data_IF_561680104931
#
_entry.id   IF_561680104931
#
_cell.length_a   1.000
_cell.length_b   1.000
_cell.length_c   1.000
_cell.angle_alpha   90.00
_cell.angle_beta   90.00
_cell.angle_gamma   90.00
#
_symmetry.space_group_name_H-M   'P 1'
#
loop_
_entity.id
_entity.type
_entity.pdbx_description
1 polymer ?
#
# COMPACT_ATOMS: atom_id res chain seq x y z
N UNK A 1 45.57 9.54 31.91
CA UNK A 1 44.96 8.23 31.45
C UNK A 1 43.30 8.56 31.32
N UNK A 2 43.43 8.36 29.93
CA UNK A 2 41.65 8.54 29.61
C UNK A 2 40.80 7.42 29.76
N UNK A 3 39.90 7.29 30.46
CA UNK A 3 39.02 6.43 31.24
C UNK A 3 38.55 5.13 30.01
N UNK A 4 39.23 4.03 30.26
CA UNK A 4 39.18 2.84 28.80
C UNK A 4 37.54 2.61 29.21
N UNK A 5 36.30 2.89 30.30
CA UNK A 5 34.93 3.04 30.22
C UNK A 5 33.43 2.77 30.03
N UNK A 6 34.07 3.35 28.29
CA UNK A 6 32.76 3.57 27.33
C UNK A 6 32.82 3.10 26.45
N UNK A 7 33.06 1.50 26.35
CA UNK A 7 32.99 0.84 24.91
C UNK A 7 32.26 -0.51 25.46
N UNK A 8 31.44 -0.59 26.00
CA UNK A 8 30.32 -1.85 26.28
C UNK A 8 29.05 -1.20 26.04
N UNK A 9 28.46 -0.65 25.32
CA UNK A 9 26.95 -0.92 24.96
C UNK A 9 26.94 -1.71 24.23
N UNK A 10 25.83 -2.49 24.62
CA UNK A 10 25.34 -3.67 24.61
C UNK A 10 24.60 -3.84 24.06
N UNK A 11 24.60 -3.44 22.26
CA UNK A 11 23.62 -3.56 21.29
C UNK A 11 22.67 -4.71 21.70
N UNK A 12 21.61 -4.74 22.49
CA UNK A 12 20.77 -5.79 22.61
C UNK A 12 19.84 -5.36 21.41
N UNK A 13 20.20 -6.78 20.66
CA UNK A 13 19.28 -7.27 19.98
C UNK A 13 17.89 -7.41 20.20
N UNK A 14 17.22 -7.03 19.10
CA UNK A 14 15.24 -6.78 19.57
C UNK A 14 15.42 -8.46 19.07
N UNK A 15 14.52 -8.73 20.24
CA UNK A 15 13.73 -9.64 19.89
C UNK A 15 12.45 -9.87 19.68
N UNK A 16 11.61 -10.86 19.01
CA UNK A 16 10.34 -11.16 19.26
C UNK A 16 9.88 -12.58 19.15
N UNK A 17 8.86 -12.37 20.63
CA UNK A 17 8.12 -13.94 20.94
C UNK A 17 7.49 -14.74 19.83
N UNK A 18 7.55 -15.47 19.10
CA UNK A 18 6.06 -16.60 18.13
C UNK A 18 5.57 -16.19 19.42
N UNK A 19 3.97 -16.30 18.85
CA UNK A 19 2.64 -16.17 18.76
C UNK A 19 2.54 -18.17 19.52
N UNK A 20 2.86 -18.52 18.67
CA UNK A 20 2.62 -20.71 19.03
C UNK A 20 3.72 -20.91 20.22
N UNK A 21 4.74 -20.72 20.23
CA UNK A 21 5.70 -21.21 20.77
C UNK A 21 6.89 -20.77 21.91
N UNK A 22 6.04 -19.46 21.99
CA UNK A 22 7.08 -18.81 22.90
C UNK A 22 8.67 -18.53 22.14
N UNK A 23 8.64 -19.01 21.29
CA UNK A 23 10.57 -18.93 20.61
C UNK A 23 10.96 -17.28 20.58
N UNK A 24 12.19 -16.94 21.00
CA UNK A 24 12.71 -15.96 20.83
C UNK A 24 13.49 -15.48 18.80
N UNK A 25 12.86 -14.77 18.32
CA UNK A 25 13.52 -14.69 16.84
C UNK A 25 14.21 -13.25 17.07
N UNK A 26 15.31 -13.33 16.59
CA UNK A 26 16.59 -12.21 16.45
C UNK A 26 15.98 -11.57 15.48
N UNK A 27 15.99 -10.20 15.61
CA UNK A 27 16.02 -8.94 14.59
C UNK A 27 17.03 -8.37 13.93
N UNK A 28 17.18 -8.39 12.48
CA UNK A 28 17.96 -6.97 12.37
C UNK A 28 18.02 -5.67 12.78
N UNK A 29 18.75 -5.35 13.92
CA UNK A 29 18.70 -3.66 13.89
C UNK A 29 18.88 -2.80 12.77
N UNK A 30 19.45 -3.34 11.91
CA UNK A 30 19.65 -2.28 10.49
C UNK A 30 18.11 -2.00 9.62
N UNK A 31 17.24 -2.84 10.07
CA UNK A 31 16.03 -2.79 9.26
C UNK A 31 14.97 -2.95 10.56
N UNK A 32 14.97 -2.82 11.41
CA UNK A 32 13.77 -3.05 12.91
C UNK A 32 14.00 -2.04 13.63
N UNK A 33 15.34 -1.49 13.84
CA UNK A 33 15.93 0.06 14.38
C UNK A 33 16.11 0.82 14.12
N UNK A 34 14.85 1.64 12.78
CA UNK A 34 15.37 3.13 12.60
C UNK A 34 14.60 4.11 12.63
N UNK A 35 15.11 5.11 12.94
CA UNK A 35 14.43 6.23 13.11
C UNK A 35 13.50 6.78 12.09
N UNK A 36 11.73 7.08 12.98
CA UNK A 36 10.68 7.64 12.20
C UNK A 36 11.29 8.09 10.96
N UNK A 37 10.67 8.34 9.82
CA UNK A 37 10.91 9.75 9.01
C UNK A 37 9.67 9.96 8.06
N UNK A 38 8.51 10.59 8.61
CA UNK A 38 7.39 10.65 7.96
C UNK A 38 7.03 11.10 6.94
N UNK A 39 8.07 12.02 6.24
CA UNK A 39 8.00 12.28 4.84
C UNK A 39 8.59 11.39 3.96
N UNK A 40 9.23 10.65 4.63
CA UNK A 40 9.32 9.48 3.63
C UNK A 40 8.38 8.36 3.28
N UNK A 41 7.72 7.94 4.46
CA UNK A 41 6.62 7.41 4.43
C UNK A 41 5.30 7.56 3.90
N UNK A 42 5.07 9.26 3.94
CA UNK A 42 4.20 9.91 3.08
C UNK A 42 4.29 9.67 1.69
N UNK A 43 5.64 10.19 1.21
CA UNK A 43 6.04 10.10 0.26
C UNK A 43 5.46 9.13 -0.93
N UNK A 44 6.03 7.78 -0.35
CA UNK A 44 5.61 6.01 -0.65
C UNK A 44 4.36 5.84 -0.65
N UNK A 45 3.42 5.83 0.05
CA UNK A 45 2.22 5.85 0.29
C UNK A 45 1.38 6.67 -0.82
N UNK A 46 1.72 8.01 -0.44
CA UNK A 46 0.98 8.52 -1.71
C UNK A 46 1.65 8.38 -2.70
N UNK A 47 2.27 7.79 -3.47
CA UNK A 47 2.96 7.34 -4.42
C UNK A 47 2.52 6.51 -5.06
N UNK A 48 2.17 5.25 -4.27
CA UNK A 48 1.52 4.04 -4.11
C UNK A 48 -0.13 4.02 -4.55
N UNK A 49 -0.89 4.80 -3.78
CA UNK A 49 -1.57 5.09 -4.00
C UNK A 49 -2.32 6.50 -5.38
N UNK A 50 -1.62 6.94 -6.03
CA UNK A 50 -1.57 7.29 -6.97
C UNK A 50 -1.40 6.26 -8.68
N UNK A 51 0.04 5.50 -8.03
CA UNK A 51 0.02 4.73 -9.13
C UNK A 51 -1.09 3.27 -8.97
N UNK A 52 -1.98 3.35 -8.20
CA UNK A 52 -3.31 2.39 -8.33
C UNK A 52 -4.48 2.82 -9.61
N UNK A 53 -3.96 4.34 -9.47
CA UNK A 53 -5.01 5.23 -10.39
C UNK A 53 -5.11 4.63 -11.71
N UNK A 54 -6.38 4.21 -12.45
CA UNK A 54 -6.74 3.85 -13.57
C UNK A 54 -6.63 5.30 -14.18
N UNK A 55 -7.15 6.24 -14.22
CA UNK A 55 -6.95 7.24 -14.26
C UNK A 55 -8.33 7.56 -15.83
N UNK A 56 -9.32 6.91 -15.71
CA UNK A 56 -10.09 6.47 -16.97
C UNK A 56 -11.19 7.79 -17.42
N UNK A 57 -11.58 8.34 -16.64
CA UNK A 57 -12.58 9.43 -16.28
C UNK A 57 -12.30 10.56 -17.25
N UNK A 58 -13.15 10.68 -18.32
CA UNK A 58 -13.37 11.39 -19.75
C UNK A 58 -14.70 12.13 -19.58
N UNK A 59 -14.52 13.34 -20.07
CA UNK A 59 -15.91 14.33 -20.66
C UNK A 59 -15.34 14.84 -22.45
N UNK A 60 -16.89 14.60 -22.81
CA UNK A 60 -16.83 15.34 -24.23
C UNK A 60 -16.62 16.74 -24.26
N UNK A 61 -15.13 16.97 -24.65
CA UNK A 61 -15.22 18.19 -25.41
C UNK A 61 -16.06 18.68 -26.51
N UNK A 62 -16.10 19.79 -27.17
CA UNK A 62 -16.97 20.37 -28.29
C UNK A 62 -16.32 20.24 -29.70
N UNK A 63 -15.24 19.12 -29.58
CA UNK A 63 -14.91 18.41 -30.64
C UNK A 63 -15.69 17.04 -30.86
N UNK A 64 -15.49 16.33 -29.39
CA UNK A 64 -15.90 15.20 -29.33
C UNK A 64 -17.47 14.87 -29.00
N UNK A 65 -18.22 15.38 -29.38
CA UNK A 65 -20.13 15.65 -29.02
C UNK A 65 -20.20 15.89 -30.68
N UNK A 66 -21.25 14.39 -30.75
CA UNK A 66 -21.65 14.37 -32.05
C UNK A 66 -22.61 15.56 -32.78
N UNK A 67 -22.53 15.91 -33.82
CA UNK A 67 -23.40 17.08 -34.34
C UNK A 67 -22.60 18.79 -34.16
N UNK A 68 -22.95 19.62 -34.86
CA UNK A 68 -22.72 21.03 -34.85
C UNK A 68 -21.47 21.30 -35.60
N UNK A 69 -20.99 20.35 -36.79
CA UNK A 69 -20.55 21.02 -38.27
C UNK A 69 -20.86 21.91 -38.69
N UNK A 70 -22.12 22.44 -39.35
CA UNK A 70 -23.02 23.18 -39.60
C UNK A 70 -23.15 24.72 -38.56
N UNK A 71 -22.99 25.81 -39.30
CA UNK A 71 -23.68 27.61 -38.89
C UNK A 71 -24.69 27.37 -38.41
N UNK A 72 -25.84 27.24 -36.96
CA UNK A 72 -27.12 26.87 -37.00
C UNK A 72 -28.20 28.03 -37.80
N UNK A 73 -27.39 29.66 -37.92
CA UNK A 73 -27.74 30.37 -38.28
C UNK A 73 -26.90 31.70 -39.03
N UNK A 74 -27.22 32.76 -39.71
CA UNK A 74 -26.60 33.21 -40.54
C UNK A 74 -26.29 34.56 -39.42
N UNK A 75 -25.18 35.56 -39.53
CA UNK A 75 -24.57 36.08 -38.62
C UNK A 75 -25.31 37.68 -38.30
N UNK A 76 -25.58 38.01 -39.16
CA UNK A 76 -26.34 39.14 -38.84
C UNK A 76 -27.94 38.82 -39.47
N UNK A 77 -28.68 39.96 -38.73
CA UNK A 77 -30.29 39.65 -38.98
C UNK A 77 -31.37 38.90 -38.59
N UNK A 78 -31.04 38.05 -37.54
CA UNK A 78 -31.85 36.91 -36.82
C UNK A 78 -32.33 37.23 -35.23
N UNK A 79 -31.80 38.44 -34.65
CA UNK A 79 -32.59 39.00 -33.56
C UNK A 79 -31.46 37.68 -32.45
N UNK A 80 -31.07 36.95 -32.63
CA UNK A 80 -30.59 36.39 -32.00
C UNK A 80 -28.81 36.77 -31.44
N UNK A 81 -28.41 36.14 -30.46
CA UNK A 81 -27.12 36.29 -30.22
C UNK A 81 -26.14 35.14 -31.60
N UNK A 82 -25.22 35.58 -31.65
CA UNK A 82 -24.39 35.39 -32.62
C UNK A 82 -23.39 33.67 -32.06
N UNK A 83 -23.62 32.39 -32.66
CA UNK A 83 -23.53 31.27 -32.53
C UNK A 83 -22.82 30.64 -33.83
N UNK A 84 -21.59 30.00 -33.75
CA UNK A 84 -20.59 28.95 -34.35
C UNK A 84 -21.39 27.68 -34.77
N UNK A 85 -21.70 27.23 -33.48
CA UNK A 85 -21.96 25.51 -33.78
C UNK A 85 -23.16 25.82 -32.35
N UNK A 86 -24.02 24.81 -32.86
CA UNK A 86 -24.65 23.96 -31.79
C UNK A 86 -24.38 23.00 -30.66
N UNK A 87 -23.21 22.89 -30.73
CA UNK A 87 -22.31 22.37 -29.47
C UNK A 87 -21.33 22.80 -28.96
N UNK A 88 -21.71 24.44 -28.92
CA UNK A 88 -20.74 25.12 -27.69
C UNK A 88 -21.12 25.23 -26.61
N UNK A 89 -20.03 25.16 -25.87
CA UNK A 89 -20.40 24.68 -23.90
C UNK A 89 -21.37 25.36 -23.26
N UNK A 90 -22.07 26.90 -24.18
CA UNK A 90 -23.41 27.79 -23.62
C UNK A 90 -24.29 27.29 -23.98
N UNK A 91 -24.48 26.23 -25.01
CA UNK A 91 -25.92 25.23 -25.11
C UNK A 91 -25.86 24.01 -24.75
N UNK A 92 -27.11 23.89 -24.22
CA UNK A 92 -27.80 22.33 -23.94
C UNK A 92 -27.35 21.42 -24.84
N UNK A 93 -26.86 20.24 -24.05
CA UNK A 93 -25.78 19.30 -24.98
C UNK A 93 -24.93 19.46 -25.82
N UNK A 94 -23.88 20.93 -25.61
CA UNK A 94 -22.66 21.14 -26.13
C UNK A 94 -21.94 20.46 -24.99
N UNK A 95 -20.25 20.73 -25.82
CA UNK A 95 -19.10 19.96 -24.76
C UNK A 95 -18.59 20.74 -23.80
N UNK A 96 -18.38 20.00 -22.65
CA UNK A 96 -17.63 20.54 -21.82
C UNK A 96 -16.60 20.84 -21.57
N UNK A 97 -16.45 22.35 -20.62
CA UNK A 97 -15.35 23.26 -20.74
C UNK A 97 -14.43 22.54 -19.98
N UNK A 98 -12.81 22.20 -19.74
CA UNK A 98 -11.88 21.62 -19.30
C UNK A 98 -12.35 20.83 -17.96
N UNK A 99 -13.34 19.96 -18.92
CA UNK A 99 -13.95 18.64 -17.90
C UNK A 99 -12.38 17.82 -17.51
N UNK A 100 -12.77 16.57 -17.12
CA UNK A 100 -11.95 15.38 -16.69
C UNK A 100 -11.17 15.01 -18.25
N UNK A 101 -9.76 14.51 -18.63
CA UNK A 101 -9.39 14.17 -19.38
C UNK A 101 -8.68 12.47 -18.82
N UNK A 102 -8.38 11.63 -19.68
CA UNK A 102 -7.94 10.57 -19.45
C UNK A 102 -6.65 10.46 -19.09
N UNK A 103 -5.49 10.60 -18.06
CA UNK A 103 -4.19 11.43 -17.38
C UNK A 103 -3.82 9.77 -16.72
N UNK A 104 -2.46 9.51 -16.81
CA UNK A 104 -1.75 8.89 -16.38
C UNK A 104 -1.50 9.47 -14.24
N UNK A 105 -1.75 9.28 -13.37
CA UNK A 105 -1.60 9.61 -12.08
C UNK A 105 0.18 8.57 -11.66
N UNK A 106 0.85 8.36 -12.71
CA UNK A 106 2.14 8.19 -11.88
C UNK A 106 3.22 8.88 -11.35
N UNK A 107 3.21 8.72 -10.29
CA UNK A 107 4.50 9.33 -9.17
C UNK A 107 5.77 8.47 -8.95
N UNK A 108 6.70 9.05 -9.19
CA UNK A 108 8.05 8.51 -9.30
C UNK A 108 8.37 8.52 -7.72
N UNK A 109 9.15 8.22 -6.76
CA UNK A 109 9.94 8.28 -6.01
C UNK A 109 10.79 7.25 -6.00
N UNK A 110 12.12 7.56 -4.93
CA UNK A 110 13.60 7.23 -5.59
C UNK A 110 13.54 5.67 -4.62
N UNK A 111 14.29 4.89 -5.27
CA UNK A 111 14.48 3.52 -4.35
C UNK A 111 14.77 3.39 -3.35
N UNK A 112 15.83 4.06 -3.00
CA UNK A 112 16.44 4.62 -1.25
C UNK A 112 15.28 5.00 -0.51
N UNK A 113 14.16 5.89 -0.82
CA UNK A 113 13.47 6.72 -0.09
C UNK A 113 12.36 5.39 0.21
N UNK A 114 11.86 4.31 -0.52
CA UNK A 114 11.03 3.55 -0.84
C UNK A 114 11.19 2.47 0.56
N UNK A 115 12.79 2.45 0.39
CA UNK A 115 13.32 1.55 1.43
C UNK A 115 13.54 1.89 2.67
N UNK A 116 13.60 3.34 2.59
CA UNK A 116 13.59 4.08 4.08
C UNK A 116 11.85 3.49 4.70
N UNK A 117 11.11 4.20 3.95
CA UNK A 117 9.99 3.82 4.50
C UNK A 117 9.43 3.18 4.85
N UNK A 118 10.07 1.70 3.81
CA UNK A 118 9.42 0.13 4.74
C UNK A 118 10.10 0.25 5.90
N UNK A 119 11.57 0.32 6.42
CA UNK A 119 12.36 0.01 7.49
C UNK A 119 11.77 1.29 8.46
N UNK A 120 11.12 2.03 8.40
CA UNK A 120 10.28 3.30 9.63
C UNK A 120 9.07 2.53 9.81
N UNK A 121 8.45 1.64 9.29
CA UNK A 121 7.47 1.43 9.32
C UNK A 121 7.55 0.02 10.04
N UNK A 122 8.25 -0.81 9.63
CA UNK A 122 8.49 -2.03 10.39
C UNK A 122 8.75 -1.43 11.57
N UNK A 123 9.82 -0.84 12.26
CA UNK A 123 10.72 -0.24 12.97
C UNK A 123 9.36 -0.05 14.28
N UNK A 124 8.21 1.26 13.37
CA UNK A 124 7.18 1.62 14.18
C UNK A 124 6.41 0.77 14.90
N UNK A 125 5.81 -0.54 13.77
CA UNK A 125 5.00 -1.83 13.87
C UNK A 125 5.69 -2.41 15.62
N UNK A 126 6.71 -2.98 15.34
CA UNK A 126 7.23 -3.55 16.03
C UNK A 126 7.89 -2.66 17.62
N UNK A 127 7.86 -1.67 17.45
CA UNK A 127 7.92 -1.39 18.96
C UNK A 127 6.52 -0.77 19.70
N UNK A 128 5.64 -1.14 18.71
CA UNK A 128 3.94 -0.78 19.84
C UNK A 128 3.30 -2.06 19.49
N UNK A 129 4.54 -2.92 19.43
CA UNK A 129 4.02 -4.46 19.75
C UNK A 129 3.08 -4.76 18.52
N UNK A 130 2.83 -4.33 17.32
CA UNK A 130 2.08 -4.76 16.17
C UNK A 130 2.33 -5.95 15.23
N UNK A 131 3.67 -6.10 14.97
CA UNK A 131 4.12 -7.15 14.84
C UNK A 131 4.89 -8.18 15.27
N UNK A 132 3.86 -9.44 14.68
CA UNK A 132 4.07 -10.59 15.43
C UNK A 132 4.62 -11.84 14.45
N UNK A 133 5.19 -12.97 15.12
CA UNK A 133 6.11 -13.82 14.20
C UNK A 133 5.68 -15.33 14.29
N UNK A 134 4.85 -16.11 13.12
CA UNK A 134 3.85 -17.37 13.34
C UNK A 134 4.70 -18.35 12.75
N UNK A 135 4.75 -19.53 13.95
CA UNK A 135 5.68 -20.51 12.75
C UNK A 135 5.13 -21.10 11.94
N UNK A 136 3.57 -21.90 12.20
CA UNK A 136 2.56 -22.34 11.17
C UNK A 136 1.60 -21.73 10.89
N UNK A 137 1.32 -21.59 9.81
CA UNK A 137 0.04 -20.90 9.23
C UNK A 137 -0.86 -21.64 9.29
N UNK A 138 -2.19 -22.19 8.77
CA UNK A 138 -2.99 -22.81 9.08
C UNK A 138 -3.15 -23.85 7.18
N UNK A 139 -3.53 -24.49 6.85
CA UNK A 139 -2.87 -24.97 5.44
C UNK A 139 -4.40 -25.74 4.81
N UNK A 140 -5.45 -26.19 5.33
CA UNK A 140 -6.86 -26.04 4.85
C UNK A 140 -7.40 -24.73 4.38
N UNK A 141 -8.14 -25.47 3.73
CA UNK A 141 -8.70 -24.38 2.20
C UNK A 141 -10.13 -24.09 3.17
N UNK A 142 -10.15 -24.04 4.57
CA UNK A 142 -11.30 -23.74 5.44
C UNK A 142 -11.52 -22.36 5.71
N UNK A 143 -12.36 -21.55 5.02
CA UNK A 143 -12.57 -20.02 5.79
C UNK A 143 -12.58 -20.11 7.71
N UNK A 144 -13.75 -21.20 8.13
CA UNK A 144 -13.48 -21.68 9.51
C UNK A 144 -12.71 -21.75 10.45
N UNK A 145 -11.94 -22.38 10.02
CA UNK A 145 -10.41 -23.19 10.47
C UNK A 145 -9.84 -21.75 10.42
N UNK A 146 -9.20 -21.20 9.59
CA UNK A 146 -8.76 -19.55 9.73
C UNK A 146 -9.20 -18.68 10.97
N UNK A 147 -10.57 -18.28 10.49
CA UNK A 147 -10.99 -17.39 11.40
C UNK A 147 -11.20 -18.13 13.10
N UNK A 148 -11.08 -19.64 12.90
CA UNK A 148 -10.67 -20.14 14.75
C UNK A 148 -9.47 -19.82 15.20
N UNK A 149 -7.88 -19.98 13.87
CA UNK A 149 -6.74 -19.44 14.34
C UNK A 149 -6.94 -17.85 14.54
N UNK A 150 -7.05 -17.20 14.26
CA UNK A 150 -7.37 -15.99 14.64
C UNK A 150 -7.95 -15.62 15.75
N UNK A 151 -9.09 -16.28 16.28
CA UNK A 151 -9.21 -16.08 17.08
C UNK A 151 -8.92 -16.55 18.33
N UNK A 152 -8.18 -17.57 18.66
CA UNK A 152 -7.39 -18.42 19.16
C UNK A 152 -6.29 -17.34 20.06
N UNK A 153 -5.48 -16.86 18.36
CA UNK A 153 -4.86 -15.45 19.09
C UNK A 153 -5.02 -14.06 19.15
N UNK A 154 -6.57 -14.18 19.39
CA UNK A 154 -6.73 -12.96 19.54
C UNK A 154 -6.76 -11.24 18.95
N UNK A 155 -6.83 -12.41 17.73
CA UNK A 155 -6.62 -11.35 16.25
C UNK A 155 -7.69 -10.89 15.74
N UNK A 156 -9.22 -11.40 15.66
CA UNK A 156 -10.51 -10.85 15.32
C UNK A 156 -10.71 -9.55 15.64
N UNK A 157 -11.32 -8.81 14.64
CA UNK A 157 -11.80 -7.29 14.13
C UNK A 157 -10.78 -6.80 13.97
N UNK A 158 -9.12 -6.72 13.82
CA UNK A 158 -8.43 -5.96 13.62
C UNK A 158 -7.78 -5.94 12.02
N UNK A 159 -7.32 -5.08 11.44
CA UNK A 159 -6.72 -5.34 10.04
C UNK A 159 -5.35 -6.21 9.77
N UNK A 160 -5.63 -7.29 9.46
CA UNK A 160 -4.39 -8.11 9.29
C UNK A 160 -3.68 -8.15 8.05
N UNK A 161 -2.13 -7.83 8.13
CA UNK A 161 -1.28 -8.20 6.71
C UNK A 161 -0.57 -8.98 7.50
N UNK A 162 -0.57 -10.38 6.85
CA UNK A 162 0.06 -12.00 6.72
C UNK A 162 1.03 -11.96 5.16
N UNK A 163 1.98 -11.75 5.87
CA UNK A 163 3.46 -11.66 5.26
C UNK A 163 3.69 -13.32 5.07
N UNK A 164 4.14 -14.15 3.91
CA UNK A 164 4.55 -15.47 3.59
C UNK A 164 5.51 -15.49 2.40
N UNK A 165 6.59 -16.31 2.45
CA UNK A 165 7.57 -16.16 1.35
C UNK A 165 6.75 -17.01 -0.06
N UNK A 166 6.08 -18.25 0.63
CA UNK A 166 5.47 -18.67 -0.42
C UNK A 166 4.09 -18.48 0.03
N UNK A 167 2.91 -18.26 -0.58
CA UNK A 167 1.56 -18.13 -0.54
C UNK A 167 1.01 -19.39 -1.12
N UNK A 168 0.66 -20.49 -0.24
CA UNK A 168 -0.26 -21.72 -1.14
C UNK A 168 -1.87 -20.99 -1.25
N UNK A 169 -2.11 -21.95 -2.14
CA UNK A 169 -3.85 -21.99 -2.79
C UNK A 169 -4.68 -22.31 -1.61
N UNK A 170 -4.55 -22.66 -0.82
CA UNK A 170 -5.45 -23.17 0.22
C UNK A 170 -5.17 -21.98 1.07
N UNK A 171 -4.20 -21.26 2.05
CA UNK A 171 -4.21 -20.20 2.61
C UNK A 171 -4.89 -18.88 2.08
N UNK A 172 -4.76 -18.99 0.40
CA UNK A 172 -5.26 -18.05 -0.26
C UNK A 172 -6.55 -17.92 -0.46
N UNK A 173 -7.16 -19.06 -0.38
CA UNK A 173 -9.08 -19.95 -0.52
C UNK A 173 -9.70 -19.14 1.06
N UNK A 174 -8.50 -19.75 1.98
CA UNK A 174 -9.01 -19.58 3.42
C UNK A 174 -9.61 -18.25 3.77
N UNK A 175 -8.43 -17.06 3.13
CA UNK A 175 -7.97 -15.97 4.04
C UNK A 175 -8.97 -14.89 3.20
N UNK A 176 -9.46 -15.24 1.62
CA UNK A 176 -9.67 -13.87 0.49
C UNK A 176 -11.28 -13.69 1.07
N UNK A 177 -12.03 -14.07 1.50
CA UNK A 177 -13.67 -13.90 1.93
C UNK A 177 -13.04 -13.40 3.37
N UNK A 178 -12.56 -13.14 4.18
CA UNK A 178 -11.93 -12.21 4.86
C UNK A 178 -11.55 -11.07 5.40
N UNK A 179 -12.74 -9.81 5.24
CA UNK A 179 -12.48 -8.25 4.90
C UNK A 179 -11.67 -7.75 5.27
N UNK A 180 -10.98 -8.17 6.87
CA UNK A 180 -9.88 -7.27 7.40
C UNK A 180 -8.86 -8.21 7.60
N UNK A 181 -8.23 -8.96 6.20
CA UNK A 181 -7.14 -9.60 6.30
C UNK A 181 -6.37 -9.23 4.71
N UNK A 182 -4.99 -9.12 4.60
CA UNK A 182 -4.77 -9.17 3.20
C UNK A 182 -3.39 -9.94 3.39
N UNK A 183 -3.47 -11.19 2.44
CA UNK A 183 -2.06 -11.93 2.19
C UNK A 183 -1.48 -11.42 1.34
N UNK A 184 -0.09 -11.42 1.54
CA UNK A 184 1.19 -10.64 0.89
C UNK A 184 2.77 -11.33 0.82
N UNK A 185 2.75 -11.89 -0.24
CA UNK A 185 4.35 -12.21 -0.49
C UNK A 185 5.27 -11.00 0.13
N UNK A 186 6.50 -11.71 0.99
CA UNK A 186 7.39 -11.23 1.32
C UNK A 186 8.40 -10.45 0.35
N UNK A 187 8.02 -10.84 -1.00
CA UNK A 187 9.05 -10.37 -2.00
C UNK A 187 8.46 -9.01 -2.66
N UNK A 188 6.76 -8.79 -2.48
CA UNK A 188 5.71 -8.45 -3.40
C UNK A 188 5.65 -7.55 -2.37
N UNK A 189 5.84 -7.57 -0.86
CA UNK A 189 5.14 -6.53 0.13
C UNK A 189 5.77 -4.69 -0.05
N UNK A 190 4.35 -3.99 -0.24
CA UNK A 190 4.69 -2.35 -0.28
C UNK A 190 4.74 -2.03 0.98
N UNK A 191 4.74 -0.33 1.04
CA UNK A 191 4.76 0.56 1.94
C UNK A 191 3.60 0.47 2.37
N UNK A 192 2.53 0.60 1.25
CA UNK A 192 0.84 0.47 1.58
C UNK A 192 0.63 -0.38 2.29
N UNK A 193 0.71 -1.79 2.63
CA UNK A 193 0.20 -3.03 3.00
C UNK A 193 0.45 -3.31 4.61
N UNK A 194 2.06 -2.75 4.58
CA UNK A 194 2.09 -2.21 5.87
C UNK A 194 1.33 -1.32 7.05
N UNK A 195 1.08 -0.34 6.32
CA UNK A 195 0.38 1.30 6.77
C UNK A 195 -0.77 0.76 6.94
N UNK A 196 -1.60 0.57 5.64
CA UNK A 196 -2.97 0.75 5.88
C UNK A 196 -3.65 -0.35 6.79
N UNK A 197 -2.61 -1.62 7.60
CA UNK A 197 -3.35 -2.59 8.43
C UNK A 197 -2.69 -2.07 10.30
N UNK A 198 -3.43 -2.70 10.78
CA UNK A 198 -3.19 -2.49 12.44
C UNK A 198 -2.19 -3.55 12.88
N UNK A 199 -2.01 -4.55 12.44
CA UNK A 199 -1.27 -5.68 12.56
C UNK A 199 -0.55 -6.66 11.74
N UNK A 200 0.60 -6.99 12.18
CA UNK A 200 1.78 -7.72 11.07
C UNK A 200 1.55 -8.83 11.49
N UNK A 201 1.38 -9.86 10.94
CA UNK A 201 1.87 -11.36 10.64
C UNK A 201 2.50 -11.79 9.95
N UNK A 202 3.95 -11.97 9.91
CA UNK A 202 4.63 -13.12 9.33
C UNK A 202 5.40 -14.38 9.59
N UNK A 203 5.50 -14.49 8.46
CA UNK A 203 6.03 -16.21 9.04
C UNK A 203 7.90 -16.17 8.73
N UNK A 204 8.41 -17.37 9.53
CA UNK A 204 9.50 -17.55 9.76
C UNK A 204 10.12 -17.12 8.58
N UNK A 205 9.75 -18.12 7.27
CA UNK A 205 10.69 -17.91 6.21
C UNK A 205 10.50 -16.52 5.64
N UNK A 206 9.07 -16.09 5.48
CA UNK A 206 8.92 -14.44 4.93
C UNK A 206 9.50 -13.29 5.87
N UNK A 207 10.32 -13.49 7.00
CA UNK A 207 11.07 -12.64 8.11
C UNK A 207 12.30 -12.57 7.29
N UNK A 208 12.72 -13.79 7.23
CA UNK A 208 14.36 -13.92 6.57
C UNK A 208 14.48 -13.32 4.98
N UNK A 209 13.26 -13.59 4.16
CA UNK A 209 13.56 -13.13 3.09
C UNK A 209 13.27 -11.06 2.95
N UNK A 210 12.37 -10.84 3.83
CA UNK A 210 12.10 -9.39 4.08
C UNK A 210 13.57 -8.45 4.88
N UNK A 211 14.14 -9.83 5.65
CA UNK A 211 15.84 -9.43 6.08
C UNK A 211 16.92 -9.82 5.17
N UNK A 212 16.79 -10.29 4.44
CA UNK A 212 17.93 -10.39 2.59
C UNK A 212 17.33 -9.31 1.90
N UNK A 213 15.84 -8.70 1.65
CA UNK A 213 15.21 -7.58 0.73
C UNK A 213 15.96 -6.61 1.03
N UNK A 214 16.18 -5.88 2.24
CA UNK A 214 16.13 -4.72 3.10
C UNK A 214 17.58 -4.66 4.00
N UNK A 215 18.30 -5.90 4.45
CA UNK A 215 19.01 -5.82 5.42
C UNK A 215 20.51 -5.35 4.53
N UNK A 216 20.60 -5.06 3.29
CA UNK A 216 21.48 -4.26 2.60
C UNK A 216 22.53 -5.22 2.82
N UNK A 217 23.59 -5.65 1.10
CA UNK A 217 24.82 -6.22 1.77
C UNK A 217 25.50 -4.65 1.74
N UNK A 218 26.56 -5.04 2.97
CA UNK A 218 27.45 -3.63 3.40
C UNK A 218 28.57 -3.92 2.51
#
# INVERSE_FOLDING_TARGET
SWCKQCTSFFVEKMKIKSLDTSKDFTLKDNVFKVAMNTQAVYQSVVAEMNNARQGTSSSKNRSLVSGGGKKPFRQKGTGNARQGTSRSPLNRGGGVIFGPSPKFYFKKVNTKTKQLAFKCILSDKVKNDSFKVVESLPSEPKTKEFISFLKKNNLEGKKITIISSVIDDNLSLASRNVPYVSLVKASSCSVRDLFDNDLILIDVSGLEDLSKRFGGKN
#
